data_IF_637273648728
#
_entry.id   IF_637273648728
#
_cell.length_a   1.000
_cell.length_b   1.000
_cell.length_c   1.000
_cell.angle_alpha   90.00
_cell.angle_beta   90.00
_cell.angle_gamma   90.00
#
_symmetry.space_group_name_H-M   'P 1'
#
loop_
_entity.id
_entity.type
_entity.pdbx_description
1 polymer ?
#
# COMPACT_ATOMS: atom_id res chain seq x y z
N UNK A 1 -12.74 -0.91 9.04
CA UNK A 1 -12.95 -1.46 10.33
C UNK A 1 -12.33 -1.34 11.34
N UNK A 2 -11.17 -2.85 11.22
CA UNK A 2 -10.71 -3.37 11.71
C UNK A 2 -9.42 -2.95 12.74
N UNK A 3 -8.68 -1.37 11.62
CA UNK A 3 -8.06 -0.70 12.66
C UNK A 3 -8.27 0.10 13.71
N UNK A 4 -9.79 0.35 13.58
CA UNK A 4 -10.42 1.53 14.36
C UNK A 4 -10.77 0.20 16.28
N UNK A 5 -10.13 -1.15 16.05
CA UNK A 5 -10.43 -2.11 16.91
C UNK A 5 -8.96 -2.39 17.85
N UNK A 6 -8.20 -1.39 16.80
CA UNK A 6 -6.65 -1.59 17.56
C UNK A 6 -6.12 -0.42 18.44
N UNK A 7 -5.29 -0.66 19.32
CA UNK A 7 -4.72 0.29 20.39
C UNK A 7 -3.19 0.65 19.71
N UNK A 8 -3.01 1.94 20.15
CA UNK A 8 -2.16 2.77 19.23
C UNK A 8 -0.75 2.34 20.38
N UNK A 9 0.25 1.82 20.27
CA UNK A 9 1.39 1.57 21.41
C UNK A 9 3.08 2.21 20.72
N UNK A 10 3.28 2.74 21.92
CA UNK A 10 4.59 3.34 21.63
C UNK A 10 5.63 3.12 20.66
N UNK A 11 6.05 1.73 20.62
CA UNK A 11 6.62 1.04 19.67
C UNK A 11 6.66 1.29 18.31
N UNK A 12 4.55 1.57 17.89
CA UNK A 12 4.16 1.08 16.40
C UNK A 12 4.59 2.57 15.82
N UNK A 13 4.95 1.60 14.50
CA UNK A 13 4.93 2.80 12.73
C UNK A 13 3.96 3.97 12.52
N UNK A 14 4.98 5.13 12.63
CA UNK A 14 3.69 6.32 12.76
C UNK A 14 2.40 6.24 11.61
N UNK A 15 2.83 5.69 10.52
CA UNK A 15 1.70 5.12 9.48
C UNK A 15 0.70 4.23 10.10
N UNK A 16 1.21 3.29 10.91
CA UNK A 16 -0.23 2.44 11.26
C UNK A 16 -0.91 2.93 12.57
N UNK A 17 -0.26 4.20 13.41
CA UNK A 17 -0.66 4.82 14.74
C UNK A 17 -1.46 5.70 13.59
N UNK A 18 -1.58 6.60 13.07
CA UNK A 18 -2.17 7.30 11.68
C UNK A 18 -2.87 6.85 11.30
N UNK A 19 -3.21 5.60 10.88
CA UNK A 19 -4.23 5.00 10.13
C UNK A 19 -5.34 4.31 11.06
N UNK A 20 -4.87 3.76 12.46
CA UNK A 20 -5.60 3.69 13.52
C UNK A 20 -6.19 4.91 14.19
N UNK A 21 -5.74 5.70 14.16
CA UNK A 21 -6.36 7.11 14.77
C UNK A 21 -7.55 7.65 13.75
N UNK A 22 -7.58 7.71 12.54
CA UNK A 22 -8.04 7.95 11.30
C UNK A 22 -9.12 6.42 11.39
N UNK A 23 -8.90 6.06 11.57
CA UNK A 23 -10.24 4.52 11.42
C UNK A 23 -11.21 4.77 12.59
N UNK A 24 -10.49 5.04 13.86
CA UNK A 24 -11.12 5.44 14.76
C UNK A 24 -12.50 6.81 15.11
N UNK A 25 -12.40 7.75 14.00
CA UNK A 25 -12.64 8.95 13.60
C UNK A 25 -13.93 8.69 13.03
N UNK A 26 -14.25 7.31 11.94
CA UNK A 26 -14.88 6.46 11.20
C UNK A 26 -15.13 6.89 10.10
N UNK A 27 -14.44 8.23 9.18
CA UNK A 27 -14.35 8.31 8.21
C UNK A 27 -12.99 8.39 7.11
N UNK A 28 -12.32 7.08 7.89
CA UNK A 28 -10.94 6.52 6.66
C UNK A 28 -11.10 5.65 5.63
N UNK A 29 -10.96 5.88 4.70
CA UNK A 29 -10.91 4.97 3.55
C UNK A 29 -9.63 4.62 3.03
N UNK A 30 -9.20 3.55 3.03
CA UNK A 30 -7.70 3.43 2.93
C UNK A 30 -7.53 3.59 1.60
N UNK A 31 -8.14 3.63 0.91
CA UNK A 31 -7.47 2.99 -0.49
C UNK A 31 -8.22 4.95 -1.42
N UNK A 32 -8.36 5.67 -0.93
CA UNK A 32 -9.12 7.26 -1.62
C UNK A 32 -9.74 6.92 -2.38
N UNK A 33 -11.02 5.84 -2.20
CA UNK A 33 -12.17 6.02 -2.98
C UNK A 33 -11.36 5.79 -4.31
N UNK A 34 -10.36 5.29 -5.01
CA UNK A 34 -9.73 4.47 -6.22
C UNK A 34 -10.57 3.62 -6.30
N UNK A 35 -11.24 3.38 -7.93
CA UNK A 35 -11.79 2.67 -8.57
C UNK A 35 -11.11 1.21 -8.72
N UNK A 36 -9.92 1.42 -8.89
CA UNK A 36 -9.13 0.12 -8.67
C UNK A 36 -7.55 -0.17 -7.61
N UNK A 37 -8.31 -1.24 -6.83
CA UNK A 37 -6.77 -1.46 -5.76
C UNK A 37 -6.47 -3.07 -6.39
N UNK A 38 -4.85 -2.90 -6.87
CA UNK A 38 -4.33 -3.90 -6.94
C UNK A 38 -3.50 -4.26 -5.87
N UNK A 39 -3.96 -5.51 -5.46
CA UNK A 39 -2.75 -6.10 -4.82
C UNK A 39 -1.71 -7.35 -5.06
N UNK A 40 -0.87 -7.24 -4.53
CA UNK A 40 0.24 -7.98 -4.70
C UNK A 40 0.96 -8.96 -3.36
N UNK A 41 0.61 -10.26 -4.02
CA UNK A 41 0.92 -11.20 -2.66
C UNK A 41 1.83 -11.93 -3.41
N UNK A 42 2.24 -12.84 -2.37
CA UNK A 42 3.90 -13.82 -2.79
C UNK A 42 3.69 -14.80 -1.59
N UNK A 43 4.62 -15.90 -1.32
CA UNK A 43 4.34 -17.14 -0.51
C UNK A 43 5.01 -16.45 1.02
N UNK A 44 4.34 -16.77 1.50
CA UNK A 44 4.87 -16.42 3.13
C UNK A 44 6.30 -17.39 3.84
N UNK A 45 6.52 -18.20 2.98
CA UNK A 45 7.94 -18.72 3.51
C UNK A 45 8.92 -18.45 2.05
N UNK A 46 8.88 -17.33 1.42
CA UNK A 46 9.38 -16.85 0.32
C UNK A 46 10.41 -15.82 0.80
N UNK A 47 11.49 -15.70 1.02
CA UNK A 47 12.67 -14.51 1.78
C UNK A 47 12.50 -13.17 0.94
N UNK A 48 12.25 -13.40 -0.13
CA UNK A 48 12.64 -11.95 -1.12
C UNK A 48 10.77 -12.00 -1.58
N UNK A 49 10.13 -12.20 -0.77
CA UNK A 49 8.60 -12.08 -0.92
C UNK A 49 8.26 -10.70 -1.39
N UNK A 50 8.80 -9.91 -0.11
CA UNK A 50 8.35 -8.46 -0.45
C UNK A 50 9.30 -8.07 -1.22
N UNK A 51 10.63 -8.10 -1.29
CA UNK A 51 11.27 -7.70 -2.38
C UNK A 51 10.85 -7.50 -4.17
N UNK A 52 10.41 -8.71 -4.24
CA UNK A 52 9.72 -8.96 -5.23
C UNK A 52 8.46 -8.06 -5.96
N UNK A 53 7.71 -8.51 -4.23
CA UNK A 53 6.25 -7.73 -4.78
C UNK A 53 6.37 -5.74 -4.83
N UNK A 54 7.64 -5.59 -4.02
CA UNK A 54 7.84 -4.14 -4.45
C UNK A 54 8.00 -3.62 -5.44
N UNK A 55 9.12 -4.37 -6.07
CA UNK A 55 9.53 -4.10 -7.52
C UNK A 55 8.43 -3.97 -8.76
N UNK A 56 7.43 -5.44 -8.20
CA UNK A 56 6.31 -5.27 -9.06
C UNK A 56 5.65 -4.08 -8.78
N UNK A 57 4.74 -3.56 -8.15
CA UNK A 57 4.11 -2.34 -7.34
C UNK A 57 4.88 -0.93 -8.30
N UNK A 58 6.46 -0.88 -7.76
CA UNK A 58 6.63 -0.11 -8.21
C UNK A 58 6.69 0.06 -10.09
N UNK A 59 7.45 -0.64 -10.95
CA UNK A 59 6.70 -0.95 -12.30
C UNK A 59 5.33 -0.54 -12.33
N UNK A 60 4.70 -1.31 -12.01
CA UNK A 60 2.91 -1.00 -11.88
C UNK A 60 2.60 0.84 -11.92
N UNK A 61 3.34 1.38 -10.78
CA UNK A 61 3.10 2.80 -10.69
C UNK A 61 3.91 3.90 -11.42
N UNK A 62 4.80 3.00 -12.02
CA UNK A 62 5.63 3.63 -13.06
C UNK A 62 4.66 4.02 -14.58
N UNK A 63 4.11 2.66 -14.58
CA UNK A 63 3.42 2.53 -15.81
C UNK A 63 1.81 3.09 -15.67
N UNK A 64 1.53 3.28 -14.51
CA UNK A 64 0.16 3.95 -14.02
C UNK A 64 0.66 5.79 -14.79
N UNK A 65 1.48 6.12 -14.44
CA UNK A 65 2.32 7.28 -14.48
C UNK A 65 2.06 8.05 -15.74
N UNK A 66 2.97 6.67 -16.69
CA UNK A 66 2.96 7.05 -18.19
C UNK A 66 1.63 6.78 -18.80
N UNK A 67 0.81 6.28 -18.15
CA UNK A 67 -0.82 5.84 -18.66
C UNK A 67 -1.46 7.58 -18.54
N UNK A 68 -1.41 8.19 -17.45
CA UNK A 68 -1.91 9.38 -16.91
C UNK A 68 -2.94 9.14 -16.27
N UNK A 69 -2.52 8.11 -15.51
CA UNK A 69 -3.35 7.96 -13.99
C UNK A 69 -2.40 7.91 -12.66
N UNK A 70 -3.16 8.51 -11.77
CA UNK A 70 -2.58 8.44 -10.41
C UNK A 70 -2.51 6.91 -9.98
N UNK A 71 -1.36 7.32 -9.13
CA UNK A 71 -1.32 5.69 -8.45
C UNK A 71 -0.77 6.39 -6.78
N UNK A 72 -1.13 5.44 -5.40
CA UNK A 72 -0.73 5.69 -4.11
C UNK A 72 -0.60 3.68 -3.71
N UNK A 73 0.89 4.02 -2.95
CA UNK A 73 1.27 2.69 -2.42
C UNK A 73 0.22 2.32 -1.42
N UNK A 74 -0.51 1.67 -1.09
CA UNK A 74 -1.17 0.92 0.00
C UNK A 74 -1.00 -0.32 0.93
N UNK A 75 -0.17 0.40 1.81
CA UNK A 75 -0.10 -0.84 3.03
C UNK A 75 -0.96 -1.54 4.14
N UNK A 76 -2.18 -0.84 4.48
CA UNK A 76 -3.15 -1.25 5.12
C UNK A 76 -3.64 -2.62 5.12
N UNK A 77 -3.66 -3.18 4.38
CA UNK A 77 -3.79 -4.93 4.02
C UNK A 77 -2.82 -5.79 4.24
N UNK A 78 -1.66 -5.32 4.06
CA UNK A 78 -0.17 -5.99 4.32
C UNK A 78 -0.18 -5.66 5.73
N UNK A 79 -0.41 -5.13 6.49
CA UNK A 79 -0.35 -4.88 8.18
C UNK A 79 -1.48 -5.69 8.63
N UNK A 80 -2.56 -5.97 7.62
CA UNK A 80 -3.75 -7.00 8.76
C UNK A 80 -3.25 -8.11 7.61
N UNK A 81 -2.90 -8.72 7.25
CA UNK A 81 -2.53 -9.56 6.45
C UNK A 81 -2.76 -11.43 6.89
N UNK A 82 -2.54 -11.26 8.11
CA UNK A 82 -3.14 -11.97 9.32
C UNK A 82 -3.94 -11.86 10.54
N UNK A 83 -4.91 -10.99 9.79
CA UNK A 83 -6.64 -10.52 10.71
C UNK A 83 -7.00 -11.77 9.73
N UNK A 84 -8.20 -12.06 10.77
CA UNK A 84 -8.59 -13.86 10.35
C UNK A 84 -10.16 -13.35 9.30
N UNK A 85 -10.66 -11.91 9.49
CA UNK A 85 -11.67 -10.71 8.82
C UNK A 85 -10.81 -10.85 7.67
N UNK A 86 -9.51 -10.16 7.40
CA UNK A 86 -9.33 -10.04 6.22
C UNK A 86 -8.61 -11.46 5.65
N UNK A 87 -7.75 -12.21 5.83
CA UNK A 87 -8.19 -13.27 5.77
C UNK A 87 -8.80 -14.41 4.70
N UNK A 88 -10.46 -14.48 5.67
CA UNK A 88 -11.56 -15.02 4.87
C UNK A 88 -11.74 -13.86 3.88
N UNK A 89 -11.19 -12.37 3.58
CA UNK A 89 -12.09 -12.02 2.50
C UNK A 89 -10.90 -12.54 1.14
N UNK A 90 -9.70 -12.08 1.86
CA UNK A 90 -8.70 -12.54 0.89
C UNK A 90 -8.41 -14.17 -0.24
N UNK A 91 -9.21 -15.30 0.96
CA UNK A 91 -9.56 -16.44 0.49
C UNK A 91 -10.97 -16.02 -0.76
N UNK A 92 -11.42 -15.34 -0.47
CA UNK A 92 -12.61 -15.48 -1.39
C UNK A 92 -12.11 -14.97 -2.71
N UNK A 93 -11.09 -13.90 -2.79
CA UNK A 93 -10.41 -13.17 -3.69
C UNK A 93 -9.03 -14.60 -5.02
N UNK A 94 -8.80 -15.54 -3.79
CA UNK A 94 -8.14 -16.82 -4.19
C UNK A 94 -6.97 -16.95 -3.91
N UNK A 95 -6.57 -15.79 -2.65
CA UNK A 95 -5.21 -16.23 -2.16
C UNK A 95 -5.33 -17.59 -1.01
N UNK A 96 -4.47 -18.04 -1.18
CA UNK A 96 -3.64 -19.55 -0.70
C UNK A 96 -3.70 -18.94 0.73
N UNK A 97 -3.76 -20.13 1.52
CA UNK A 97 -2.68 -19.78 3.14
C UNK A 97 -1.65 -19.59 3.26
N UNK A 98 -0.72 -20.31 2.44
CA UNK A 98 0.73 -20.10 1.52
C UNK A 98 0.93 -18.56 1.65
N UNK A 99 -0.10 -17.86 0.94
CA UNK A 99 0.49 -16.59 0.31
C UNK A 99 0.29 -15.35 2.02
N UNK A 100 1.03 -14.23 1.66
CA UNK A 100 0.38 -12.90 1.98
C UNK A 100 0.27 -11.78 1.46
N UNK A 101 -0.18 -10.49 1.56
CA UNK A 101 -0.38 -9.47 0.94
C UNK A 101 0.94 -9.27 1.42
N UNK A 102 1.72 -8.77 -0.38
CA UNK A 102 2.94 -7.71 0.63
C UNK A 102 2.91 -6.40 0.45
N UNK A 103 1.88 -5.85 -0.38
CA UNK A 103 1.56 -4.42 -0.59
C UNK A 103 0.58 -4.27 -1.48
N UNK A 104 -0.16 -3.39 -1.71
CA UNK A 104 -1.05 -2.35 -2.68
C UNK A 104 -1.09 -1.02 -3.31
N UNK A 105 -1.73 -1.21 -4.34
CA UNK A 105 -1.24 -0.09 -5.16
C UNK A 105 -3.06 0.73 -5.53
N UNK A 106 -3.62 1.51 -4.58
CA UNK A 106 -4.76 2.69 -5.04
C UNK A 106 -4.35 2.88 -6.93
N UNK A 107 -5.16 2.94 -7.64
CA UNK A 107 -4.94 3.10 -9.20
C UNK A 107 -6.76 3.90 -9.51
N UNK A 108 -6.14 5.20 -10.06
CA UNK A 108 -7.64 5.67 -10.85
C UNK A 108 -6.99 6.83 -11.79
N UNK A 109 -8.14 7.50 -11.74
CA UNK A 109 -7.97 8.78 -13.13
C UNK A 109 -7.95 10.41 -11.94
N UNK A 110 -6.83 11.39 -11.90
CA UNK A 110 -6.22 12.02 -10.74
C UNK A 110 -7.18 13.11 -10.75
N UNK A 111 -7.86 13.07 -9.55
CA UNK A 111 -8.66 14.68 -9.40
C UNK A 111 -8.08 16.53 -9.19
N UNK A 112 -7.38 16.06 -10.80
CA UNK A 112 -6.83 17.60 -10.86
C UNK A 112 -7.69 18.36 -12.15
N UNK A 113 -7.09 20.00 -11.93
CA UNK A 113 -7.94 20.91 -12.65
C UNK A 113 -7.48 20.22 -14.53
N UNK A 114 -6.42 19.87 -14.39
CA UNK A 114 -6.35 19.32 -15.82
C UNK A 114 -6.02 17.55 -16.31
N UNK A 115 -6.49 16.79 -15.47
CA UNK A 115 -6.98 15.60 -15.31
C UNK A 115 -5.69 14.85 -15.37
N UNK A 116 -4.45 15.50 -15.23
CA UNK A 116 -3.30 14.90 -15.17
C UNK A 116 -2.28 14.38 -13.84
N UNK A 117 -1.59 13.51 -13.51
CA UNK A 117 -0.98 13.48 -11.88
C UNK A 117 -0.21 14.59 -11.60
N UNK A 118 0.29 14.78 -10.87
CA UNK A 118 0.87 15.50 -10.06
C UNK A 118 2.35 15.05 -9.49
N UNK A 119 3.56 15.84 -11.33
CA UNK A 119 4.77 15.22 -11.73
C UNK A 119 5.91 15.73 -11.07
N UNK A 120 5.42 16.72 -9.81
CA UNK A 120 6.59 17.80 -8.90
C UNK A 120 7.43 16.73 -8.11
N UNK A 121 8.65 16.24 -8.24
CA UNK A 121 9.43 15.61 -7.35
C UNK A 121 8.76 16.32 -6.24
N UNK A 122 8.95 15.35 -5.20
CA UNK A 122 9.14 15.50 -3.30
C UNK A 122 10.90 15.55 -3.07
N UNK A 123 11.06 16.67 -2.06
CA UNK A 123 12.32 16.85 -1.60
C UNK A 123 13.28 15.63 -1.26
N UNK A 124 13.99 14.93 -1.89
CA UNK A 124 14.46 13.66 -1.30
C UNK A 124 15.16 13.81 -0.32
N UNK A 125 14.77 12.93 0.68
CA UNK A 125 15.52 13.05 2.71
C UNK A 125 16.03 11.10 2.02
N UNK A 126 17.39 11.46 2.51
CA UNK A 126 18.38 10.10 2.72
C UNK A 126 19.48 10.45 2.49
N UNK A 127 21.27 9.29 2.51
CA UNK A 127 22.28 9.63 2.86
C UNK A 127 22.51 10.09 1.51
N UNK A 128 23.97 10.85 1.43
CA UNK A 128 24.18 11.24 0.30
C UNK A 128 24.75 9.92 -0.73
N UNK A 129 24.71 9.92 -1.84
CA UNK A 129 25.82 9.04 -2.64
C UNK A 129 27.01 9.02 -2.56
N UNK A 130 27.78 7.79 -2.14
CA UNK A 130 29.04 7.82 -2.18
C UNK A 130 29.68 6.89 -3.72
N UNK A 131 30.38 7.75 -4.07
CA UNK A 131 30.90 7.22 -5.65
C UNK A 131 32.42 6.37 -5.37
N UNK A 132 32.44 5.31 -5.45
CA UNK A 132 33.71 4.55 -5.06
C UNK A 132 34.64 4.48 -6.47
N UNK A 133 35.69 4.83 -6.48
CA UNK A 133 36.50 4.66 -7.84
C UNK A 133 37.08 3.84 -7.82
#
# INVERSE_FOLDING_TARGET
QEFAKMEVTENMYASIAASIRASKGGKYIFHYDAPVLILAANRRDYGNNMADSSCALENMMIMANALDLGSCWINQVHWLTDNPLILEYLSELGLSDEECVCGGLAVGYPDTEDGLPVRSPLPRKGNPVTYIQ
#
